data_IF_087522877826
#
_entry.id   IF_087522877826
#
_cell.length_a   1.000
_cell.length_b   1.000
_cell.length_c   1.000
_cell.angle_alpha   90.00
_cell.angle_beta   90.00
_cell.angle_gamma   90.00
#
_symmetry.space_group_name_H-M   'P 1'
#
loop_
_entity.id
_entity.type
_entity.pdbx_description
1 polymer ?
#
# COMPACT_ATOMS: atom_id res chain seq x y z
N UNK A 1 12.43 -0.57 -7.72
CA UNK A 1 11.30 0.20 -8.25
C UNK A 1 10.95 0.63 -9.62
N UNK A 2 9.85 0.65 -10.10
CA UNK A 2 9.94 0.52 -11.35
C UNK A 2 10.37 2.04 -12.14
N UNK A 3 11.01 2.52 -12.71
CA UNK A 3 11.82 3.67 -13.40
C UNK A 3 11.06 4.07 -14.59
N UNK A 4 10.13 3.81 -15.26
CA UNK A 4 9.32 3.83 -16.13
C UNK A 4 10.23 4.21 -17.85
N UNK A 5 10.12 5.26 -18.03
CA UNK A 5 10.62 5.78 -19.60
C UNK A 5 12.21 5.36 -19.37
N UNK A 6 12.98 6.16 -17.95
CA UNK A 6 14.50 6.13 -17.96
C UNK A 6 14.60 4.57 -17.77
N UNK A 7 13.98 3.45 -17.14
CA UNK A 7 14.62 1.82 -16.98
C UNK A 7 15.00 1.63 -18.80
N UNK A 8 13.15 1.77 -19.29
CA UNK A 8 13.19 1.35 -20.90
C UNK A 8 13.67 2.01 -22.01
N UNK A 9 14.20 3.27 -21.86
CA UNK A 9 13.82 4.23 -22.83
C UNK A 9 15.16 5.20 -22.74
N UNK A 10 15.46 5.14 -21.66
CA UNK A 10 16.82 6.24 -21.80
C UNK A 10 17.56 6.01 -22.66
N UNK A 11 18.35 7.29 -23.64
CA UNK A 11 19.29 6.87 -24.57
C UNK A 11 20.58 6.15 -24.32
N UNK A 12 21.12 6.20 -22.73
CA UNK A 12 22.12 5.57 -22.40
C UNK A 12 22.27 4.24 -21.67
N UNK A 13 22.30 3.30 -22.31
CA UNK A 13 22.46 2.02 -22.50
C UNK A 13 23.19 1.48 -20.61
N UNK A 14 24.24 2.29 -20.62
CA UNK A 14 24.46 2.18 -18.95
C UNK A 14 23.85 2.60 -17.87
N UNK A 15 22.35 3.53 -18.33
CA UNK A 15 21.62 4.00 -17.57
C UNK A 15 20.55 2.95 -16.83
N UNK A 16 19.77 2.45 -18.39
CA UNK A 16 18.87 1.36 -18.56
C UNK A 16 19.53 0.01 -17.59
N UNK A 17 20.94 -0.76 -17.91
CA UNK A 17 21.41 -1.74 -16.93
C UNK A 17 21.64 -1.49 -15.30
N UNK A 18 21.93 0.04 -15.03
CA UNK A 18 22.05 0.04 -14.04
C UNK A 18 20.54 0.36 -13.20
N UNK A 19 19.40 0.35 -13.66
CA UNK A 19 18.10 0.81 -13.00
C UNK A 19 17.99 -0.86 -13.22
N UNK A 20 18.08 -1.64 -14.26
CA UNK A 20 17.66 -2.80 -14.57
C UNK A 20 18.33 -3.80 -13.85
N UNK A 21 19.21 -3.44 -12.93
CA UNK A 21 20.08 -4.50 -12.29
C UNK A 21 19.52 -4.29 -10.75
N UNK A 22 18.70 -3.39 -10.17
CA UNK A 22 18.06 -2.97 -8.87
C UNK A 22 16.86 -4.52 -9.20
N UNK A 23 16.71 -4.87 -8.26
CA UNK A 23 15.86 -6.27 -8.02
C UNK A 23 14.32 -5.08 -8.30
N UNK A 24 13.64 -6.09 -8.43
CA UNK A 24 12.08 -5.56 -8.98
C UNK A 24 11.75 -5.64 -7.30
N UNK A 25 10.82 -4.34 -7.64
CA UNK A 25 9.62 -4.13 -6.52
C UNK A 25 8.96 -5.42 -6.42
N UNK A 26 9.08 -6.04 -4.94
CA UNK A 26 8.06 -7.25 -4.64
C UNK A 26 6.33 -6.41 -4.14
N UNK A 27 6.09 -5.38 -3.56
CA UNK A 27 5.48 -4.90 -2.91
C UNK A 27 5.09 -3.18 -3.74
N UNK A 28 4.28 -3.10 -3.94
CA UNK A 28 3.40 -1.72 -4.48
C UNK A 28 2.44 -1.07 -3.32
N UNK A 29 2.77 -0.20 -2.24
CA UNK A 29 1.83 0.22 -1.92
C UNK A 29 1.62 1.99 -2.08
N UNK A 30 -0.15 1.98 -2.11
CA UNK A 30 -0.68 3.47 -2.21
C UNK A 30 -1.70 3.87 -1.47
N UNK A 31 -1.80 5.07 -0.39
CA UNK A 31 -2.74 5.79 0.11
C UNK A 31 -3.08 6.39 -0.59
N UNK A 32 -4.84 6.84 -1.44
CA UNK A 32 -5.23 7.93 -1.85
C UNK A 32 -5.92 8.94 -0.92
N UNK A 33 -5.63 8.70 0.39
CA UNK A 33 -6.49 9.88 1.42
C UNK A 33 -7.60 9.58 1.83
N UNK A 34 -8.41 10.42 2.06
CA UNK A 34 -9.79 10.88 2.25
C UNK A 34 -10.79 10.82 0.99
N UNK A 35 -11.43 10.28 0.71
CA UNK A 35 -12.04 10.32 -1.25
C UNK A 35 -13.67 10.87 -0.54
N UNK A 36 -14.31 11.64 -1.10
CA UNK A 36 -15.71 11.50 -0.94
C UNK A 36 -16.39 12.90 0.24
N UNK A 37 -15.04 13.60 0.38
CA UNK A 37 -15.00 14.51 1.85
C UNK A 37 -15.54 16.04 1.09
N UNK A 38 -15.80 16.11 0.20
CA UNK A 38 -16.56 17.41 -0.95
C UNK A 38 -17.82 17.26 -0.58
N UNK A 39 -18.06 17.99 0.59
CA UNK A 39 -19.30 18.43 0.60
C UNK A 39 -20.19 19.37 -0.69
N UNK A 40 -21.49 19.13 -0.92
CA UNK A 40 -22.26 19.75 -1.73
C UNK A 40 -22.07 19.22 -3.16
N UNK A 41 -21.73 18.41 -3.31
CA UNK A 41 -21.46 17.79 -5.16
C UNK A 41 -22.99 17.22 -5.77
N UNK A 42 -23.09 17.91 -7.14
CA UNK A 42 -24.04 17.88 -8.02
C UNK A 42 -24.20 15.52 -8.20
N UNK A 43 -22.91 15.05 -8.38
CA UNK A 43 -22.41 13.97 -8.12
C UNK A 43 -22.27 13.17 -7.45
N UNK A 44 -23.04 12.19 -7.21
CA UNK A 44 -22.97 10.67 -6.49
C UNK A 44 -21.75 9.80 -6.80
N UNK A 45 -21.32 8.87 -6.29
CA UNK A 45 -20.62 7.87 -6.86
C UNK A 45 -21.79 6.99 -6.79
N UNK A 46 -21.57 6.04 -7.93
CA UNK A 46 -22.06 4.50 -8.33
C UNK A 46 -21.68 3.63 -7.72
N UNK A 47 -22.00 3.10 -6.75
CA UNK A 47 -21.95 1.41 -6.17
C UNK A 47 -21.98 0.43 -7.51
N UNK A 48 -21.14 -0.32 -8.16
CA UNK A 48 -21.01 -0.90 -8.98
C UNK A 48 -19.66 -1.56 -9.81
N UNK A 49 -19.50 -2.40 -10.89
CA UNK A 49 -18.85 -2.68 -11.53
C UNK A 49 -18.25 -1.76 -12.54
N UNK A 50 -16.83 -1.14 -12.28
CA UNK A 50 -16.63 0.20 -13.63
C UNK A 50 -16.18 -0.29 -14.77
N UNK A 51 -15.91 -1.74 -14.86
CA UNK A 51 -14.64 -2.61 -15.69
C UNK A 51 -13.89 -2.66 -15.33
N UNK A 52 -12.79 -3.62 -15.90
CA UNK A 52 -11.63 -3.92 -15.84
C UNK A 52 -11.02 -2.68 -16.28
N UNK A 53 -10.07 -2.36 -15.04
CA UNK A 53 -8.91 -0.91 -15.23
C UNK A 53 -7.64 -1.19 -16.17
N UNK A 54 -7.53 -2.84 -15.96
CA UNK A 54 -6.42 -3.17 -16.28
C UNK A 54 -6.70 -4.60 -17.39
N UNK A 55 -5.52 -4.34 -18.54
CA UNK A 55 -5.50 -5.84 -19.59
C UNK A 55 -5.61 -7.24 -18.33
N UNK A 56 -6.26 -8.46 -18.94
CA UNK A 56 -6.11 -9.62 -18.36
C UNK A 56 -4.04 -10.18 -18.32
N UNK A 57 -3.09 -9.27 -19.62
CA UNK A 57 -2.52 -9.71 -19.58
C UNK A 57 -1.34 -8.62 -18.78
N UNK A 58 -2.06 -7.70 -18.43
CA UNK A 58 -0.99 -6.98 -17.63
C UNK A 58 -0.77 -8.09 -16.47
N UNK A 59 0.70 -7.87 -16.11
CA UNK A 59 1.11 -8.63 -15.18
C UNK A 59 1.44 -7.39 -13.68
N UNK A 60 1.37 -5.90 -13.88
CA UNK A 60 1.68 -5.16 -12.99
C UNK A 60 3.40 -5.20 -13.14
N UNK A 61 3.60 -4.37 -12.23
CA UNK A 61 4.83 -3.93 -12.13
C UNK A 61 5.68 -4.57 -11.02
N UNK A 62 4.78 -4.70 -9.58
CA UNK A 62 4.79 -5.55 -8.65
C UNK A 62 3.55 -6.96 -8.62
N UNK A 63 4.10 -7.99 -8.16
CA UNK A 63 3.11 -9.26 -7.97
C UNK A 63 2.40 -8.88 -6.71
N UNK A 64 2.48 -7.90 -6.07
CA UNK A 64 2.00 -7.47 -4.63
C UNK A 64 1.24 -5.76 -4.67
N UNK A 65 0.13 -5.36 -4.94
CA UNK A 65 -0.23 -3.89 -4.87
C UNK A 65 -1.25 -4.11 -3.92
N UNK A 66 -1.23 -2.70 -2.79
CA UNK A 66 -1.81 -2.30 -1.65
C UNK A 66 -2.24 -1.16 -1.75
N UNK A 67 -3.55 -1.15 -2.44
CA UNK A 67 -4.19 0.35 -2.37
C UNK A 67 -4.85 0.95 -1.66
N UNK A 68 -5.09 1.63 -0.76
CA UNK A 68 -6.03 2.07 0.31
C UNK A 68 -6.50 3.37 0.06
N UNK A 69 -7.28 3.40 0.16
CA UNK A 69 -8.25 4.72 0.85
C UNK A 69 -9.53 4.80 2.04
N UNK A 70 -9.84 6.03 2.66
CA UNK A 70 -10.95 6.33 3.67
C UNK A 70 -11.31 6.39 3.12
N UNK A 71 -12.67 6.42 3.43
CA UNK A 71 -14.45 6.81 2.90
C UNK A 71 -15.24 6.99 3.62
N UNK A 72 -15.71 8.44 4.47
CA UNK A 72 -15.82 8.98 5.49
C UNK A 72 -15.46 7.88 6.67
N UNK A 73 -16.05 7.50 7.49
CA UNK A 73 -15.61 6.56 8.66
C UNK A 73 -14.83 5.24 8.59
N UNK A 74 -14.69 5.14 7.47
CA UNK A 74 -14.35 3.60 6.54
C UNK A 74 -13.01 3.40 5.81
N UNK A 75 -12.22 2.50 6.60
CA UNK A 75 -10.71 1.96 5.43
C UNK A 75 -10.81 1.10 5.11
N UNK A 76 -10.74 1.48 3.38
CA UNK A 76 -11.10 0.58 2.80
C UNK A 76 -9.69 -0.10 2.31
N UNK A 77 -9.34 -1.27 2.53
CA UNK A 77 -7.95 -1.73 1.86
C UNK A 77 -8.17 -2.35 0.44
N UNK A 78 -7.46 -2.44 -0.95
CA UNK A 78 -7.95 -3.13 -1.71
C UNK A 78 -5.81 -3.62 -2.07
N UNK A 79 -6.45 -5.25 -2.44
CA UNK A 79 -5.05 -6.08 -2.48
C UNK A 79 -5.45 -6.09 -3.80
N UNK A 80 -4.65 -6.59 -4.40
CA UNK A 80 -4.43 -6.90 -6.32
C UNK A 80 -2.88 -7.45 -6.31
N UNK A 81 -3.29 -8.98 -6.73
CA UNK A 81 -1.88 -9.95 -6.61
C UNK A 81 -1.83 -10.84 -7.86
N UNK A 82 -0.56 -11.31 -8.46
CA UNK A 82 0.01 -11.94 -9.11
C UNK A 82 -0.73 -13.72 -8.62
N UNK A 83 -1.40 -14.49 -9.14
CA UNK A 83 -1.65 -15.62 -8.75
C UNK A 83 -0.80 -16.82 -8.94
N UNK A 84 0.47 -16.65 -9.71
CA UNK A 84 1.25 -16.96 -10.18
C UNK A 84 2.45 -16.92 -9.81
N UNK A 85 2.47 -16.20 -8.57
CA UNK A 85 3.26 -16.11 -7.72
C UNK A 85 3.18 -15.60 -6.19
N UNK A 86 1.91 -15.37 -5.92
CA UNK A 86 1.47 -15.45 -4.47
C UNK A 86 0.05 -16.13 -4.28
N UNK A 87 -0.04 -17.52 -3.83
CA UNK A 87 -0.98 -17.93 -2.87
C UNK A 87 -2.40 -17.09 -2.59
N UNK A 88 -3.50 -17.61 -2.80
CA UNK A 88 -4.30 -16.92 -2.05
C UNK A 88 -4.66 -16.76 -0.61
N UNK A 89 -4.15 -18.10 -0.28
CA UNK A 89 -4.38 -17.95 1.71
C UNK A 89 -3.03 -17.29 1.83
N UNK A 90 -1.91 -17.47 1.70
CA UNK A 90 -0.94 -16.41 2.12
C UNK A 90 -1.21 -14.84 1.72
N UNK A 91 -2.21 -14.82 0.63
CA UNK A 91 -2.66 -13.20 1.12
C UNK A 91 -3.32 -13.18 2.20
N UNK A 92 -4.39 -13.69 2.22
CA UNK A 92 -5.51 -13.92 3.19
C UNK A 92 -4.98 -13.39 4.52
N UNK A 93 -3.83 -14.49 5.00
CA UNK A 93 -3.32 -14.26 6.30
C UNK A 93 -2.68 -13.02 6.37
N UNK A 94 -1.89 -12.25 5.26
CA UNK A 94 -1.06 -10.84 5.23
C UNK A 94 -2.02 -9.93 5.10
N UNK A 95 -3.63 -9.84 4.71
CA UNK A 95 -4.31 -9.12 4.92
C UNK A 95 -4.73 -9.10 6.30
N UNK A 96 -5.32 -10.32 6.76
CA UNK A 96 -5.37 -10.38 8.31
C UNK A 96 -4.91 -9.63 9.60
N UNK A 97 -3.33 -9.77 8.80
CA UNK A 97 -2.29 -9.90 9.93
C UNK A 97 -2.20 -8.59 9.66
N UNK A 98 -2.29 -7.84 8.51
CA UNK A 98 -2.39 -6.40 8.42
C UNK A 98 -3.47 -5.48 8.89
N UNK A 99 -4.78 -5.63 9.20
CA UNK A 99 -6.20 -5.25 10.06
C UNK A 99 -5.59 -5.67 11.25
N UNK A 100 -5.27 -6.36 12.15
CA UNK A 100 -4.51 -6.37 13.31
C UNK A 100 -3.30 -5.81 13.89
N UNK A 101 -2.95 -5.39 12.78
CA UNK A 101 -1.20 -4.48 13.00
C UNK A 101 -1.98 -3.39 13.26
N UNK A 102 -2.86 -2.86 12.06
CA UNK A 102 -3.51 -1.55 12.15
C UNK A 102 -4.17 -1.41 13.28
N UNK A 103 -5.13 -1.93 14.15
CA UNK A 103 -5.76 -1.78 15.22
C UNK A 103 -5.05 -2.00 16.46
N UNK A 104 -3.66 -2.85 16.63
CA UNK A 104 -2.69 -2.46 17.85
C UNK A 104 -2.59 -0.67 17.67
N UNK A 105 -1.56 -0.59 16.45
CA UNK A 105 -1.12 0.63 16.48
C UNK A 105 -2.24 2.07 16.40
N UNK A 106 -3.38 1.81 16.00
CA UNK A 106 -4.32 2.70 16.28
C UNK A 106 -4.72 2.64 18.07
N UNK A 107 -5.22 1.76 18.51
CA UNK A 107 -5.09 1.64 19.72
C UNK A 107 -3.80 2.04 20.35
N UNK A 108 -2.52 1.90 20.52
CA UNK A 108 -1.25 2.50 20.89
C UNK A 108 -0.98 4.03 20.98
N UNK A 109 -2.01 4.53 19.41
CA UNK A 109 -1.95 5.79 19.21
C UNK A 109 -2.66 6.78 20.01
N UNK A 110 -4.09 6.29 19.95
CA UNK A 110 -5.37 6.41 20.79
C UNK A 110 -5.06 6.79 22.27
N UNK A 111 -4.15 6.13 23.03
CA UNK A 111 -3.36 6.26 24.13
C UNK A 111 -2.27 7.18 24.77
N UNK A 112 -1.76 7.75 23.81
CA UNK A 112 -0.69 8.84 23.54
C UNK A 112 -1.48 10.36 23.83
N UNK A 113 -0.98 10.67 24.68
CA UNK A 113 -1.17 12.68 24.92
C UNK A 113 -0.71 13.47 23.77
N UNK A 114 0.19 13.06 22.81
CA UNK A 114 0.95 13.48 22.14
C UNK A 114 0.38 13.34 20.54
N UNK A 115 0.14 14.37 19.21
CA UNK A 115 -0.30 14.09 18.01
C UNK A 115 0.76 13.62 17.42
N UNK A 116 0.65 12.87 16.53
CA UNK A 116 1.84 12.18 15.34
C UNK A 116 2.54 13.24 14.45
N UNK A 117 1.54 14.22 14.30
CA UNK A 117 1.33 15.23 13.19
C UNK A 117 2.63 16.84 13.88
N UNK A 118 3.39 16.51 14.27
CA UNK A 118 4.64 18.04 14.58
C UNK A 118 4.79 17.65 13.12
N UNK A 119 5.18 18.60 12.35
CA UNK A 119 5.94 19.39 11.72
C UNK A 119 6.94 18.52 11.21
N UNK A 120 7.71 17.40 11.11
CA UNK A 120 9.06 16.71 10.99
C UNK A 120 8.80 15.46 11.62
N UNK A 121 7.62 14.89 12.45
CA UNK A 121 7.33 13.54 12.71
C UNK A 121 7.33 12.15 11.45
N UNK A 122 7.19 12.58 10.34
CA UNK A 122 7.59 11.74 9.37
C UNK A 122 8.97 11.89 8.50
N UNK A 123 9.85 12.40 9.12
CA UNK A 123 11.25 12.59 9.48
C UNK A 123 12.05 12.25 10.71
N UNK A 124 11.22 11.76 11.91
CA UNK A 124 11.38 11.65 13.04
C UNK A 124 10.98 10.05 13.75
N UNK A 125 11.36 9.10 12.91
CA UNK A 125 11.35 7.63 13.49
C UNK A 125 9.88 6.86 12.84
N UNK A 126 9.85 5.94 11.79
CA UNK A 126 10.04 4.41 12.66
C UNK A 126 9.04 4.24 13.55
N UNK A 127 7.75 3.64 13.14
CA UNK A 127 7.26 2.59 14.42
C UNK A 127 8.64 2.27 14.62
N UNK A 128 9.37 2.19 16.38
CA UNK A 128 10.42 1.79 16.63
C UNK A 128 10.33 0.15 16.00
N UNK A 129 11.74 -0.53 15.57
CA UNK A 129 11.22 -1.59 14.70
C UNK A 129 10.60 -3.02 16.34
N UNK A 130 11.08 -2.65 17.55
CA UNK A 130 9.68 -3.50 18.25
C UNK A 130 8.65 -3.92 18.33
N UNK A 131 7.88 -2.23 17.98
CA UNK A 131 6.13 -2.32 17.84
C UNK A 131 6.57 -3.07 16.60
N UNK A 132 6.66 -2.34 15.34
CA UNK A 132 6.41 -3.50 14.64
C UNK A 132 6.78 -5.09 14.62
N UNK A 133 7.57 -5.22 15.25
CA UNK A 133 7.78 -6.88 15.83
C UNK A 133 7.08 -7.40 16.59
N UNK A 134 6.71 -6.28 17.77
CA UNK A 134 5.91 -7.16 18.58
C UNK A 134 4.51 -7.66 18.24
N UNK A 135 3.87 -6.75 16.72
CA UNK A 135 2.78 -6.87 16.23
C UNK A 135 3.26 -8.36 14.90
N UNK A 136 4.35 -7.97 14.27
CA UNK A 136 4.85 -9.48 13.74
C UNK A 136 4.95 -10.73 14.50
N UNK A 137 5.34 -10.63 15.87
CA UNK A 137 5.54 -11.75 16.54
C UNK A 137 4.05 -11.88 17.40
N UNK A 138 3.24 -11.18 17.83
CA UNK A 138 1.83 -11.30 17.80
C UNK A 138 0.94 -11.93 16.63
N UNK A 139 1.68 -12.23 15.47
CA UNK A 139 0.77 -12.34 14.05
C UNK A 139 1.17 -13.45 13.32
N UNK A 140 2.11 -14.44 14.23
CA UNK A 140 3.31 -15.23 13.78
C UNK A 140 3.65 -15.37 12.28
N UNK A 141 3.98 -13.76 12.07
CA UNK A 141 4.68 -13.74 10.59
C UNK A 141 6.18 -13.19 10.67
#
# INVERSE_FOLDING_TARGET
ASFGILRYLDPDPAVRAMLAAGGGAEVAFNYFGQVGAAGGAALSVLEGYAGRVRSPEDRGACPLELNILARGRQFEAHWTYDPGRIDAAQLERLADGFEVALGVLTQALAQRDRPLLEAGALAAGALEPQLLRAAMEELDL
#
